data_IF_316042638894
#
_entry.id   IF_316042638894
#
_cell.length_a   1.000
_cell.length_b   1.000
_cell.length_c   1.000
_cell.angle_alpha   90.00
_cell.angle_beta   90.00
_cell.angle_gamma   90.00
#
_symmetry.space_group_name_H-M   'P 1'
#
loop_
_entity.id
_entity.type
_entity.pdbx_description
1 polymer ?
#
# COMPACT_ATOMS: atom_id res chain seq x y z
N UNK A 1 2.31 23.23 -20.17
CA UNK A 1 2.35 21.74 -21.75
C UNK A 1 3.52 20.68 -21.44
N UNK A 2 5.26 21.24 -21.39
CA UNK A 2 5.76 20.63 -20.99
C UNK A 2 5.37 18.93 -20.38
N UNK A 3 5.19 18.79 -19.27
CA UNK A 3 4.47 18.05 -18.01
C UNK A 3 3.42 17.36 -18.86
N UNK A 4 2.52 17.91 -19.46
CA UNK A 4 1.15 16.91 -20.34
C UNK A 4 1.80 16.43 -21.34
N UNK A 5 2.70 16.41 -22.23
CA UNK A 5 3.85 16.29 -23.00
C UNK A 5 4.52 15.27 -23.33
N UNK A 6 5.51 15.21 -21.71
CA UNK A 6 5.71 13.95 -21.21
C UNK A 6 4.77 12.92 -20.41
N UNK A 7 3.48 13.33 -20.36
CA UNK A 7 2.77 12.70 -19.51
C UNK A 7 2.31 11.56 -21.00
N UNK A 8 1.83 12.33 -21.87
CA UNK A 8 1.40 11.88 -22.97
C UNK A 8 2.17 10.41 -23.60
N UNK A 9 3.80 10.94 -23.82
CA UNK A 9 4.66 9.76 -24.26
C UNK A 9 4.69 8.66 -23.36
N UNK A 10 5.16 8.85 -22.19
CA UNK A 10 4.93 8.03 -20.77
C UNK A 10 3.55 6.79 -21.11
N UNK A 11 2.56 7.92 -21.35
CA UNK A 11 0.69 7.54 -21.31
C UNK A 11 0.71 6.34 -22.70
N UNK A 12 1.87 6.93 -23.78
CA UNK A 12 1.88 5.83 -24.75
C UNK A 12 2.89 4.17 -24.29
N UNK A 13 3.76 5.18 -23.41
CA UNK A 13 4.42 3.53 -22.96
C UNK A 13 3.67 2.90 -22.33
N UNK A 14 2.92 3.18 -21.24
CA UNK A 14 1.99 2.39 -20.48
C UNK A 14 0.89 1.51 -21.06
N UNK A 15 0.70 2.24 -22.40
CA UNK A 15 -0.61 2.10 -23.85
C UNK A 15 0.11 0.54 -24.39
N UNK A 16 1.02 0.76 -24.71
CA UNK A 16 1.89 -0.59 -25.13
C UNK A 16 1.69 -1.27 -24.58
N UNK A 17 1.88 -1.49 -23.16
CA UNK A 17 2.40 -2.79 -22.51
C UNK A 17 0.78 -3.04 -22.35
N UNK A 18 0.01 -2.39 -21.81
CA UNK A 18 -1.60 -2.48 -21.77
C UNK A 18 -2.25 -3.06 -22.45
N UNK A 19 -1.83 -2.48 -24.02
CA UNK A 19 -2.51 -2.68 -25.47
C UNK A 19 -1.80 -4.60 -26.12
N UNK A 20 -0.58 -4.94 -25.62
CA UNK A 20 -0.21 -6.00 -25.99
C UNK A 20 -1.09 -7.09 -25.02
N UNK A 21 -1.71 -6.83 -24.18
CA UNK A 21 -2.10 -7.69 -22.76
C UNK A 21 -3.75 -7.52 -23.49
N UNK A 22 -4.43 -6.94 -24.25
CA UNK A 22 -5.24 -6.39 -24.35
C UNK A 22 -5.65 -7.40 -25.76
N UNK A 23 -4.49 -7.44 -26.66
CA UNK A 23 -4.61 -8.30 -27.57
C UNK A 23 -4.89 -9.62 -27.33
N UNK A 24 -3.41 -10.38 -26.24
CA UNK A 24 -3.57 -11.56 -25.71
C UNK A 24 -5.16 -12.15 -24.88
N UNK A 25 -5.53 -11.08 -24.15
CA UNK A 25 -6.76 -11.30 -23.77
C UNK A 25 -8.18 -10.94 -24.62
N UNK A 26 -7.85 -11.14 -25.79
CA UNK A 26 -9.38 -10.64 -26.79
C UNK A 26 -10.13 -9.27 -26.38
N UNK A 27 -9.73 -8.23 -26.18
CA UNK A 27 -10.42 -6.93 -25.65
C UNK A 27 -10.46 -6.28 -26.67
N UNK A 28 -9.35 -6.10 -27.59
CA UNK A 28 -9.45 -5.19 -28.75
C UNK A 28 -10.74 -4.91 -29.07
N UNK A 29 -11.25 -5.95 -29.75
CA UNK A 29 -13.00 -5.56 -30.77
C UNK A 29 -13.92 -5.12 -29.55
N UNK A 30 -13.82 -4.80 -27.82
CA UNK A 30 -14.68 -4.50 -27.10
C UNK A 30 -14.01 -2.67 -27.20
N UNK A 31 -12.86 -2.44 -27.29
CA UNK A 31 -12.88 -0.97 -27.44
C UNK A 31 -13.07 -0.34 -28.62
N UNK A 32 -12.37 -1.25 -30.03
CA UNK A 32 -13.01 -0.80 -30.99
C UNK A 32 -14.42 -0.54 -31.58
N UNK A 33 -15.17 -0.87 -30.79
CA UNK A 33 -17.09 -0.88 -30.08
C UNK A 33 -17.40 0.71 -29.86
N UNK A 34 -16.60 1.52 -29.25
CA UNK A 34 -16.47 2.90 -29.15
C UNK A 34 -16.71 3.65 -30.24
N UNK A 35 -15.89 3.34 -31.41
CA UNK A 35 -15.76 3.71 -33.04
C UNK A 35 -17.10 2.99 -33.95
N UNK A 36 -17.74 1.99 -33.48
CA UNK A 36 -18.62 0.82 -34.42
C UNK A 36 -17.86 0.27 -35.07
N UNK A 37 -16.86 -0.26 -34.68
CA UNK A 37 -16.31 -1.81 -35.71
C UNK A 37 -15.78 -2.64 -34.84
N UNK A 38 -14.97 -3.98 -35.38
CA UNK A 38 -15.11 -5.21 -34.40
C UNK A 38 -13.67 -5.16 -34.64
N UNK A 39 -12.66 -4.32 -35.73
CA UNK A 39 -11.27 -4.46 -36.09
C UNK A 39 -10.24 -4.34 -34.90
N UNK A 40 -9.71 -5.42 -34.35
CA UNK A 40 -8.72 -5.95 -33.24
C UNK A 40 -7.71 -4.06 -33.19
N UNK A 41 -7.32 -4.09 -34.81
CA UNK A 41 -5.98 -3.00 -35.23
C UNK A 41 -6.87 -1.22 -35.18
N UNK A 42 -7.76 -1.32 -34.92
CA UNK A 42 -8.72 0.28 -34.87
C UNK A 42 -8.56 -0.03 -33.39
N UNK A 43 -9.69 -0.66 -32.74
CA UNK A 43 -9.47 -1.19 -30.98
C UNK A 43 -8.19 -0.66 -30.33
N UNK A 44 -6.89 -1.00 -31.32
CA UNK A 44 -5.64 -0.53 -30.66
C UNK A 44 -5.31 0.49 -30.53
N UNK A 45 -5.34 0.93 -31.89
CA UNK A 45 -5.15 2.45 -32.28
C UNK A 45 -6.19 3.28 -31.53
N UNK A 46 -7.09 2.96 -31.24
CA UNK A 46 -8.34 3.90 -30.09
C UNK A 46 -7.67 3.92 -28.23
N UNK A 47 -7.44 3.19 -28.63
CA UNK A 47 -6.77 2.40 -26.77
C UNK A 47 -5.42 3.58 -26.84
N UNK A 48 -4.46 3.49 -28.02
CA UNK A 48 -3.06 4.26 -27.56
C UNK A 48 -3.32 6.10 -27.55
N UNK A 49 -4.50 6.30 -28.65
CA UNK A 49 -5.46 7.70 -28.49
C UNK A 49 -5.33 7.81 -26.39
N UNK A 50 -5.95 6.81 -26.28
CA UNK A 50 -7.07 7.07 -24.94
C UNK A 50 -6.06 7.38 -23.88
N UNK A 51 -4.66 6.29 -23.98
CA UNK A 51 -3.56 5.97 -23.06
C UNK A 51 -2.96 7.16 -23.57
N UNK A 52 -2.56 7.57 -24.35
CA UNK A 52 -2.05 9.22 -24.30
C UNK A 52 -2.57 10.09 -23.39
N UNK A 53 -3.65 10.16 -23.98
CA UNK A 53 -4.60 11.83 -23.08
C UNK A 53 -4.62 11.40 -22.17
N UNK A 54 -4.60 10.09 -21.10
CA UNK A 54 -5.11 9.76 -20.07
C UNK A 54 -3.31 9.83 -19.29
N UNK A 55 -2.19 9.56 -20.08
CA UNK A 55 -0.86 9.81 -19.70
C UNK A 55 -0.62 11.01 -19.48
N UNK A 56 -1.14 11.94 -20.38
CA UNK A 56 -1.08 13.33 -20.41
C UNK A 56 -1.55 14.26 -19.15
N UNK A 57 -2.80 13.65 -18.61
CA UNK A 57 -3.25 14.11 -17.68
C UNK A 57 -2.47 14.13 -16.65
N UNK A 58 -2.30 12.53 -16.49
CA UNK A 58 -1.13 11.79 -15.49
C UNK A 58 0.27 13.07 -15.06
N UNK A 59 0.36 13.13 -16.39
CA UNK A 59 2.06 14.30 -16.18
C UNK A 59 1.52 15.56 -15.87
N UNK A 60 0.90 15.79 -15.76
CA UNK A 60 0.35 17.32 -15.14
C UNK A 60 -0.07 16.86 -13.43
N UNK A 61 -1.19 15.83 -13.27
CA UNK A 61 -1.24 15.50 -11.97
C UNK A 61 0.45 15.80 -10.98
N UNK A 62 0.84 14.88 -11.65
CA UNK A 62 2.26 14.35 -10.96
C UNK A 62 3.54 14.96 -11.04
N UNK A 63 3.43 16.18 -11.37
CA UNK A 63 4.29 16.76 -11.82
C UNK A 63 5.55 17.52 -11.03
N UNK A 64 4.70 17.92 -10.07
CA UNK A 64 5.14 18.03 -8.14
C UNK A 64 5.73 16.95 -7.43
N UNK A 65 4.81 15.75 -7.80
CA UNK A 65 4.80 14.43 -6.64
C UNK A 65 5.78 13.27 -6.68
N UNK A 66 6.37 13.39 -5.39
CA UNK A 66 7.19 12.10 -5.43
C UNK A 66 6.28 10.47 -5.43
N UNK A 67 6.87 9.38 -5.48
CA UNK A 67 7.05 8.41 -5.37
C UNK A 67 5.39 7.82 -6.66
N UNK A 68 6.28 8.18 -7.89
CA UNK A 68 5.38 8.06 -9.27
C UNK A 68 5.20 6.22 -9.47
N UNK A 69 5.70 5.67 -9.04
CA UNK A 69 5.31 4.51 -9.09
C UNK A 69 3.99 4.47 -8.38
N UNK A 70 3.60 4.28 -6.99
CA UNK A 70 2.42 4.42 -6.60
C UNK A 70 1.36 5.26 -7.11
N UNK A 71 1.86 6.66 -7.14
CA UNK A 71 0.62 7.41 -7.64
C UNK A 71 -0.05 6.73 -9.07
N UNK A 72 0.72 6.09 -10.05
CA UNK A 72 0.73 4.97 -10.94
C UNK A 72 -0.50 3.96 -11.45
N UNK A 73 -0.06 3.62 -9.89
CA UNK A 73 -0.90 2.33 -9.63
C UNK A 73 -2.11 2.87 -9.32
N UNK A 74 -2.60 3.84 -8.53
CA UNK A 74 -4.08 4.21 -7.78
C UNK A 74 -4.59 4.78 -9.11
N UNK A 75 -3.67 5.37 -9.76
CA UNK A 75 -3.97 6.28 -11.46
C UNK A 75 -4.79 4.95 -11.85
N UNK A 76 -3.88 3.98 -11.83
CA UNK A 76 -4.47 2.65 -12.47
C UNK A 76 -5.77 2.08 -11.86
N UNK A 77 -5.55 2.09 -10.99
CA UNK A 77 -7.08 1.80 -10.19
C UNK A 77 -8.40 2.65 -10.45
N UNK A 78 -7.76 3.71 -10.48
CA UNK A 78 -8.78 4.87 -10.83
C UNK A 78 -9.68 4.82 -12.10
N UNK A 79 -8.68 4.72 -13.31
CA UNK A 79 -8.68 4.18 -14.62
C UNK A 79 -9.43 3.14 -14.85
N UNK A 80 -9.60 2.07 -14.16
CA UNK A 80 -10.06 0.71 -14.44
C UNK A 80 -11.54 0.83 -14.01
N UNK A 81 -11.93 1.83 -12.66
CA UNK A 81 -13.23 2.11 -11.86
C UNK A 81 -13.90 3.21 -13.03
N UNK A 82 -13.46 3.93 -14.04
CA UNK A 82 -13.48 4.73 -14.98
C UNK A 82 -13.54 4.67 -15.57
N UNK A 83 -12.72 3.28 -16.55
CA UNK A 83 -12.66 3.39 -17.90
C UNK A 83 -14.01 2.04 -17.98
N UNK A 84 -13.61 0.90 -18.05
CA UNK A 84 -14.04 -0.15 -17.99
C UNK A 84 -15.66 -0.95 -17.37
N UNK A 85 -15.79 -0.59 -15.88
CA UNK A 85 -16.47 -0.03 -15.06
C UNK A 85 -17.78 0.43 -15.80
N UNK A 86 -17.30 2.18 -16.16
CA UNK A 86 -18.20 2.98 -15.99
C UNK A 86 -18.26 3.65 -17.27
N UNK A 87 -17.25 4.32 -18.37
CA UNK A 87 -17.58 5.13 -19.12
C UNK A 87 -17.24 4.26 -20.31
N UNK A 88 -17.17 2.93 -20.60
CA UNK A 88 -17.30 1.93 -21.22
C UNK A 88 -18.95 1.17 -21.64
N UNK A 89 -19.29 1.10 -21.05
CA UNK A 89 -20.92 0.28 -20.99
C UNK A 89 -21.38 1.94 -21.29
N UNK A 90 -21.67 3.21 -20.68
CA UNK A 90 -22.13 4.33 -21.69
C UNK A 90 -21.80 4.77 -22.90
N UNK A 91 -20.26 4.05 -23.20
CA UNK A 91 -20.39 4.87 -25.00
C UNK A 91 -20.50 3.50 -25.83
N UNK A 92 -20.63 2.17 -25.02
CA UNK A 92 -21.64 1.12 -25.78
C UNK A 92 -23.68 0.86 -25.37
N UNK A 93 -23.55 1.98 -24.79
CA UNK A 93 -25.09 2.56 -24.45
C UNK A 93 -25.79 1.14 -23.72
N UNK A 94 -24.55 0.44 -22.79
CA UNK A 94 -24.91 0.04 -21.78
C UNK A 94 -25.34 0.18 -19.93
N UNK A 95 -25.89 -0.17 -19.16
CA UNK A 95 -25.42 0.33 -17.70
C UNK A 95 -24.08 0.07 -17.39
N UNK A 96 -24.19 1.31 -16.56
CA UNK A 96 -22.65 1.22 -15.97
C UNK A 96 -22.81 -0.14 -15.03
N UNK A 97 -21.31 -0.39 -15.07
CA UNK A 97 -21.22 -2.63 -13.98
C UNK A 97 -20.52 -1.93 -12.78
N UNK A 98 -21.40 -0.67 -11.97
CA UNK A 98 -21.19 -0.94 -10.52
C UNK A 98 -21.65 -2.20 -9.65
N UNK A 99 -21.22 -3.00 -10.04
CA UNK A 99 -21.48 -4.67 -8.87
C UNK A 99 -20.44 -5.37 -9.13
N UNK A 100 -20.10 -6.20 -8.28
CA UNK A 100 -18.78 -7.35 -7.61
C UNK A 100 -18.54 -7.94 -8.72
N UNK A 101 -19.82 -8.48 -9.37
CA UNK A 101 -19.97 -9.69 -10.49
C UNK A 101 -19.06 -9.03 -11.74
N UNK A 102 -19.58 -7.82 -12.15
CA UNK A 102 -18.42 -7.36 -12.90
C UNK A 102 -17.51 -6.94 -12.93
N UNK A 103 -17.51 -6.03 -11.69
CA UNK A 103 -15.57 -6.22 -10.82
C UNK A 103 -14.96 -7.25 -11.01
N UNK A 104 -15.27 -8.48 -10.40
CA UNK A 104 -14.68 -9.57 -11.14
C UNK A 104 -14.21 -10.21 -12.67
N UNK A 105 -15.59 -10.28 -13.34
CA UNK A 105 -14.98 -10.50 -14.35
C UNK A 105 -13.95 -9.27 -15.23
N UNK A 106 -13.82 -8.56 -14.64
CA UNK A 106 -12.65 -7.35 -15.25
C UNK A 106 -11.27 -7.47 -14.59
N UNK A 107 -11.62 -8.35 -13.53
CA UNK A 107 -9.98 -8.87 -12.88
C UNK A 107 -8.30 -8.49 -13.87
N UNK A 108 -9.15 -9.59 -15.10
CA UNK A 108 -7.96 -8.82 -16.32
C UNK A 108 -7.56 -7.99 -16.78
N UNK A 109 -8.47 -6.90 -16.93
CA UNK A 109 -8.56 -5.70 -16.96
C UNK A 109 -7.69 -4.30 -16.05
N UNK A 110 -8.35 -5.08 -14.51
CA UNK A 110 -7.56 -4.03 -13.68
C UNK A 110 -6.02 -4.47 -13.16
N UNK A 111 -5.58 -5.41 -13.60
CA UNK A 111 -4.23 -6.28 -13.70
C UNK A 111 -3.54 -5.08 -14.83
N UNK A 112 -4.08 -5.16 -15.84
CA UNK A 112 -3.98 -4.22 -17.30
C UNK A 112 -3.51 -3.04 -16.98
N UNK A 113 -4.39 -2.22 -16.14
CA UNK A 113 -4.30 -1.02 -15.81
C UNK A 113 -3.56 -0.59 -14.53
N UNK A 114 -3.11 -1.49 -13.43
CA UNK A 114 -2.01 -1.16 -12.53
C UNK A 114 -0.93 -1.52 -13.64
N UNK A 115 -0.74 -2.65 -14.71
CA UNK A 115 0.78 -2.13 -15.57
C UNK A 115 0.49 -0.96 -16.00
N UNK A 116 -0.54 -0.38 -17.06
CA UNK A 116 -0.76 0.60 -17.59
C UNK A 116 0.23 1.95 -16.66
N UNK A 117 -0.23 1.96 -15.41
CA UNK A 117 -0.32 2.96 -14.35
C UNK A 117 1.21 2.98 -13.68
N UNK A 118 1.54 1.68 -13.73
CA UNK A 118 3.44 1.59 -13.46
C UNK A 118 4.30 1.76 -14.47
N UNK A 119 3.84 1.03 -15.69
CA UNK A 119 4.56 1.92 -16.57
C UNK A 119 4.50 3.24 -16.95
N UNK A 120 3.51 4.21 -17.43
CA UNK A 120 3.60 5.34 -17.15
C UNK A 120 4.30 6.06 -16.70
N UNK A 121 4.29 5.84 -15.24
CA UNK A 121 5.19 6.56 -13.75
C UNK A 121 7.04 5.81 -14.10
N UNK A 122 6.89 4.72 -14.87
CA UNK A 122 8.23 4.84 -14.46
C UNK A 122 9.50 5.55 -16.07
N UNK A 123 8.38 5.24 -16.98
CA UNK A 123 8.48 6.59 -18.32
C UNK A 123 8.35 7.59 -17.44
N UNK A 124 7.45 8.61 -16.97
CA UNK A 124 7.76 9.68 -16.47
C UNK A 124 8.65 9.86 -16.00
N UNK A 125 9.27 8.89 -14.98
CA UNK A 125 10.40 8.84 -13.75
C UNK A 125 11.85 8.67 -14.71
N UNK A 126 11.90 8.24 -15.68
CA UNK A 126 12.97 8.11 -17.09
C UNK A 126 13.01 9.13 -17.60
N UNK A 127 11.91 9.88 -18.06
CA UNK A 127 11.86 11.60 -18.89
C UNK A 127 12.25 12.64 -18.11
N UNK A 128 12.14 12.71 -16.99
CA UNK A 128 12.13 13.80 -16.27
C UNK A 128 13.77 13.68 -14.88
N UNK A 129 14.75 12.65 -15.61
CA UNK A 129 15.93 12.32 -15.66
C UNK A 129 16.39 13.44 -14.05
N UNK A 130 16.66 13.06 -12.88
CA UNK A 130 17.65 12.67 -12.06
C UNK A 130 17.41 11.03 -11.05
N UNK A 131 18.11 10.31 -12.02
CA UNK A 131 17.70 8.66 -11.55
C UNK A 131 19.81 8.50 -10.86
N UNK A 132 19.60 8.94 -9.55
CA UNK A 132 20.92 8.25 -8.79
C UNK A 132 20.99 7.05 -9.07
N UNK A 133 22.20 6.49 -9.23
CA UNK A 133 22.35 4.56 -9.44
C UNK A 133 22.20 4.48 -7.78
N UNK A 134 21.74 3.58 -7.68
CA UNK A 134 21.83 3.10 -5.93
C UNK A 134 23.65 2.38 -5.65
N UNK A 135 23.61 3.06 -4.61
CA UNK A 135 25.10 3.16 -4.10
C UNK A 135 25.44 1.13 -4.27
N UNK A 136 26.23 0.53 -3.88
CA UNK A 136 26.65 -0.71 -4.15
C UNK A 136 26.40 -1.09 -2.68
N UNK A 137 26.92 -0.42 -1.72
CA UNK A 137 26.36 -1.00 -0.29
C UNK A 137 25.31 -0.93 -0.01
N UNK A 138 24.18 0.21 -0.63
CA UNK A 138 22.62 0.24 -0.64
C UNK A 138 21.89 -0.95 -1.33
N UNK A 139 22.52 -1.76 -2.58
CA UNK A 139 22.06 -2.72 -3.44
C UNK A 139 22.37 -3.93 -2.41
N UNK A 140 23.61 -4.19 -1.81
CA UNK A 140 23.77 -5.37 -1.02
C UNK A 140 22.99 -5.34 0.50
N UNK A 141 22.61 -4.32 0.99
CA UNK A 141 22.28 -4.01 2.28
C UNK A 141 20.35 -4.54 1.77
N UNK A 142 19.84 -3.95 0.66
CA UNK A 142 18.65 -4.19 0.80
C UNK A 142 17.92 -5.75 0.31
N UNK A 143 19.01 -6.12 -0.54
CA UNK A 143 19.22 -7.29 -1.16
C UNK A 143 19.03 -8.68 -0.11
N UNK A 144 20.21 -8.31 1.25
CA UNK A 144 19.86 -9.00 2.11
C UNK A 144 18.81 -8.88 3.14
N UNK A 145 18.71 -7.46 3.26
CA UNK A 145 16.87 -7.55 3.95
C UNK A 145 16.02 -8.24 3.23
N UNK A 146 15.74 -8.24 1.61
CA UNK A 146 14.93 -9.20 1.13
C UNK A 146 14.91 -10.46 1.26
N UNK A 147 16.31 -11.03 0.98
CA UNK A 147 16.58 -12.16 1.64
C UNK A 147 15.74 -12.63 2.87
N UNK A 148 16.40 -12.06 4.09
CA UNK A 148 15.80 -12.10 5.49
C UNK A 148 14.68 -12.01 5.53
N UNK A 149 13.74 -10.67 4.82
CA UNK A 149 12.30 -10.89 5.34
C UNK A 149 11.35 -12.29 4.31
N UNK A 150 12.58 -12.88 3.22
CA UNK A 150 12.00 -13.83 2.61
C UNK A 150 11.06 -15.21 2.97
N UNK A 151 11.75 -15.49 4.07
CA UNK A 151 10.94 -16.97 4.81
C UNK A 151 9.26 -16.57 4.95
N UNK A 152 9.32 -15.63 4.81
CA UNK A 152 7.68 -15.17 4.68
C UNK A 152 6.82 -15.41 3.39
N UNK A 153 7.24 -15.61 2.46
CA UNK A 153 7.34 -16.43 1.20
C UNK A 153 6.72 -17.97 1.35
N UNK A 154 7.53 -18.17 2.70
CA UNK A 154 7.69 -20.14 2.01
C UNK A 154 9.15 -20.29 2.38
N UNK A 155 9.78 -21.56 2.83
CA UNK A 155 10.92 -21.96 2.79
C UNK A 155 10.81 -22.25 1.26
N UNK A 156 10.69 -22.54 0.23
CA UNK A 156 10.70 -22.46 -1.06
C UNK A 156 11.63 -22.18 -1.75
N UNK A 157 12.61 -22.45 -3.10
CA UNK A 157 13.59 -21.88 -3.85
C UNK A 157 13.26 -20.52 -4.39
N UNK A 158 11.90 -20.23 -4.72
CA UNK A 158 11.27 -18.88 -5.32
C UNK A 158 11.49 -17.99 -4.50
N UNK A 159 11.65 -17.91 -3.25
CA UNK A 159 11.06 -17.63 -2.04
C UNK A 159 12.39 -16.70 -1.73
N UNK A 160 13.50 -17.17 -1.67
CA UNK A 160 14.54 -16.06 -1.68
C UNK A 160 14.83 -15.28 -2.63
N UNK A 161 14.77 -15.81 -4.09
CA UNK A 161 15.06 -15.12 -5.36
C UNK A 161 13.71 -13.64 -5.43
N UNK A 162 12.94 -14.03 -5.08
CA UNK A 162 12.09 -12.85 -5.16
C UNK A 162 12.21 -11.87 -3.95
N UNK A 163 12.55 -12.43 -2.86
CA UNK A 163 13.23 -11.64 -1.59
C UNK A 163 14.55 -11.05 -1.98
N UNK A 164 15.77 -11.16 -2.81
CA UNK A 164 16.72 -10.65 -3.02
C UNK A 164 16.12 -9.91 -4.12
N UNK A 165 15.33 -10.11 -4.95
CA UNK A 165 14.86 -9.14 -6.15
C UNK A 165 14.02 -8.06 -5.59
N UNK A 166 13.19 -8.09 -4.60
CA UNK A 166 12.37 -7.29 -4.18
C UNK A 166 12.89 -6.43 -3.58
N UNK A 167 13.91 -6.32 -2.54
CA UNK A 167 14.88 -5.65 -2.01
C UNK A 167 16.22 -4.69 -3.01
N UNK A 168 16.81 -5.18 -4.17
CA UNK A 168 17.44 -5.11 -5.16
C UNK A 168 16.41 -3.49 -5.84
N UNK A 169 15.15 -4.25 -6.60
CA UNK A 169 14.52 -3.45 -7.14
C UNK A 169 13.79 -2.19 -5.92
N UNK A 170 13.62 -2.66 -4.47
CA UNK A 170 13.13 -1.32 -3.48
C UNK A 170 14.75 -0.32 -3.48
N UNK A 171 15.56 -0.94 -3.41
CA UNK A 171 16.68 0.03 -3.27
C UNK A 171 17.11 1.25 -4.66
N UNK A 172 16.40 0.40 -5.74
CA UNK A 172 16.69 0.79 -6.93
C UNK A 172 15.74 2.84 -7.12
N UNK A 173 14.43 1.92 -6.82
CA UNK A 173 13.32 2.59 -6.88
C UNK A 173 13.04 3.49 -5.82
N UNK A 174 13.72 3.82 -4.67
CA UNK A 174 13.13 4.58 -3.94
C UNK A 174 14.53 5.27 -2.97
N UNK A 175 16.08 4.17 -3.23
CA UNK A 175 16.86 4.96 -2.44
C UNK A 175 17.23 3.99 -0.97
N UNK A 176 18.22 5.08 -0.23
CA UNK A 176 18.25 4.76 0.89
C UNK A 176 16.96 5.70 1.82
N UNK A 177 16.50 4.55 2.70
CA UNK A 177 15.43 5.38 3.19
C UNK A 177 16.01 6.62 4.40
N UNK A 178 15.83 7.33 4.41
CA UNK A 178 16.75 8.79 5.49
C UNK A 178 14.52 9.26 6.47
N UNK A 179 13.96 8.76 6.22
CA UNK A 179 12.42 8.75 6.88
C UNK A 179 12.27 7.86 8.14
N UNK A 180 11.28 7.94 8.91
CA UNK A 180 10.92 7.90 9.93
C UNK A 180 10.20 6.11 9.22
N UNK A 181 10.95 5.26 10.46
CA UNK A 181 9.84 4.01 10.34
C UNK A 181 8.85 4.04 9.87
N UNK A 182 7.54 4.95 10.65
CA UNK A 182 6.68 4.08 9.71
C UNK A 182 6.19 4.37 8.39
N UNK A 183 6.37 5.88 7.07
CA UNK A 183 6.44 5.64 6.39
C UNK A 183 7.52 4.84 5.57
N UNK A 184 8.45 4.39 5.82
CA UNK A 184 8.88 2.94 5.81
C UNK A 184 8.52 1.80 5.86
N UNK A 185 7.72 1.62 6.62
CA UNK A 185 7.03 0.41 6.57
C UNK A 185 5.67 0.34 5.77
N UNK A 186 5.19 1.59 5.12
CA UNK A 186 3.78 1.31 4.72
C UNK A 186 4.33 1.54 3.48
N UNK A 187 5.19 2.44 3.17
CA UNK A 187 5.87 1.63 1.37
C UNK A 187 6.30 0.62 1.57
N UNK A 188 6.76 -0.16 2.29
CA UNK A 188 7.59 -1.63 2.32
C UNK A 188 6.10 -2.48 2.19
N UNK A 189 5.31 -2.03 2.43
CA UNK A 189 3.67 -2.95 2.52
C UNK A 189 2.98 -2.94 0.86
N UNK A 190 3.31 -1.74 0.56
CA UNK A 190 2.50 -1.26 -0.91
C UNK A 190 3.82 -1.56 -1.87
N UNK A 191 5.11 -1.37 -1.32
CA UNK A 191 5.66 -2.58 -2.25
C UNK A 191 5.29 -3.82 -2.37
N UNK A 192 5.32 -4.31 -1.35
CA UNK A 192 4.70 -5.52 -1.15
C UNK A 192 3.89 -6.42 -2.07
N UNK A 193 2.67 -5.37 -2.22
CA UNK A 193 1.59 -5.19 -2.95
C UNK A 193 1.79 -5.35 -4.72
N UNK A 194 2.99 -4.35 -5.31
CA UNK A 194 3.68 -4.68 -6.05
C UNK A 194 3.95 -6.04 -6.56
N UNK A 195 5.17 -6.21 -5.72
CA UNK A 195 5.69 -7.45 -5.78
C UNK A 195 4.98 -9.10 -5.84
N UNK A 196 3.39 -9.04 -5.32
CA UNK A 196 2.72 -9.85 -5.28
C UNK A 196 2.24 -9.70 -7.14
N UNK A 197 1.22 -8.82 -7.39
CA UNK A 197 1.40 -9.01 -8.46
C UNK A 197 2.12 -8.99 -10.04
N UNK A 198 3.18 -8.77 -9.95
CA UNK A 198 4.83 -8.55 -10.76
C UNK A 198 5.28 -10.40 -10.65
N UNK A 199 5.26 -11.08 -8.90
CA UNK A 199 6.05 -12.45 -9.05
C UNK A 199 4.79 -12.91 -8.72
N UNK A 200 4.03 -13.45 -7.93
CA UNK A 200 3.03 -14.61 -7.66
C UNK A 200 2.12 -14.28 -9.08
N UNK A 201 1.41 -13.61 -9.63
CA UNK A 201 0.07 -12.90 -10.15
C UNK A 201 0.63 -13.27 -11.53
N UNK A 202 1.63 -12.38 -12.02
CA UNK A 202 2.52 -12.43 -13.04
C UNK A 202 3.72 -13.45 -13.66
N UNK A 203 4.73 -13.36 -12.99
CA UNK A 203 6.11 -14.19 -13.24
C UNK A 203 6.46 -15.43 -13.26
N UNK A 204 5.30 -15.66 -12.06
CA UNK A 204 5.49 -17.24 -11.62
C UNK A 204 4.78 -17.91 -12.71
N UNK A 205 3.05 -18.10 -12.92
CA UNK A 205 2.63 -18.51 -14.25
C UNK A 205 3.47 -18.44 -15.38
N UNK A 206 4.14 -17.16 -15.93
CA UNK A 206 4.94 -17.39 -17.31
C UNK A 206 6.21 -17.98 -16.93
N UNK A 207 6.91 -18.07 -15.67
CA UNK A 207 7.96 -19.20 -15.93
C UNK A 207 7.55 -20.63 -15.33
N UNK A 208 6.60 -21.03 -15.07
CA UNK A 208 5.80 -22.55 -15.43
C UNK A 208 5.05 -23.05 -16.32
N UNK A 209 5.14 -21.61 -17.69
CA UNK A 209 4.46 -22.18 -18.86
C UNK A 209 3.08 -22.24 -18.84
N UNK A 210 2.27 -21.41 -17.82
CA UNK A 210 0.97 -21.37 -17.89
C UNK A 210 0.43 -20.02 -18.91
N UNK A 211 1.08 -19.10 -18.81
CA UNK A 211 0.92 -17.79 -19.50
C UNK A 211 0.54 -16.77 -19.09
N UNK A 212 -0.40 -16.26 -19.04
CA UNK A 212 -0.68 -15.13 -18.16
C UNK A 212 -2.05 -15.15 -17.42
N UNK A 213 -1.86 -15.34 -16.16
CA UNK A 213 -3.08 -16.54 -15.42
C UNK A 213 -3.67 -15.19 -14.79
N UNK A 214 -4.11 -14.25 -15.62
CA UNK A 214 -4.85 -13.04 -14.77
C UNK A 214 -6.44 -13.14 -15.09
N UNK A 215 -6.85 -14.49 -14.93
CA UNK A 215 -8.14 -14.61 -14.89
C UNK A 215 -8.79 -14.81 -13.51
N UNK A 216 -9.82 -14.32 -13.04
CA UNK A 216 -10.61 -13.84 -11.51
C UNK A 216 -10.43 -15.22 -10.84
N UNK A 217 -10.46 -16.89 -11.49
CA UNK A 217 -10.16 -17.59 -10.91
C UNK A 217 -8.28 -17.80 -10.39
N UNK A 218 -7.50 -17.80 -11.32
CA UNK A 218 -6.24 -17.75 -10.82
C UNK A 218 -5.54 -16.64 -9.94
N UNK A 219 -6.69 -15.34 -10.14
CA UNK A 219 -6.46 -13.85 -9.04
C UNK A 219 -6.58 -14.64 -7.14
N UNK A 220 -7.96 -15.11 -7.68
CA UNK A 220 -8.42 -15.43 -6.54
C UNK A 220 -7.58 -16.88 -5.43
N UNK A 221 -6.67 -17.50 -6.59
CA UNK A 221 -6.37 -18.28 -6.26
C UNK A 221 -4.11 -17.61 -5.85
N UNK A 222 -4.09 -17.00 -6.37
CA UNK A 222 -3.15 -16.00 -5.77
C UNK A 222 -3.17 -15.19 -4.79
N UNK A 223 -4.38 -14.44 -4.71
CA UNK A 223 -4.60 -13.89 -3.48
C UNK A 223 -4.32 -14.19 -1.94
N UNK A 224 -3.86 -15.77 -2.07
CA UNK A 224 -3.44 -16.61 -0.85
C UNK A 224 -2.03 -16.00 -0.24
N UNK A 225 -1.07 -15.90 -1.59
CA UNK A 225 -0.11 -15.39 -0.92
C UNK A 225 -0.01 -13.78 -0.97
N UNK A 226 -0.70 -12.79 -1.11
CA UNK A 226 -0.95 -11.41 -0.96
C UNK A 226 -0.66 -10.70 0.18
N UNK A 227 -0.68 -11.46 1.09
CA UNK A 227 -0.47 -11.51 3.32
C UNK A 227 0.97 -11.64 3.24
N UNK A 228 1.33 -12.53 2.95
CA UNK A 228 3.23 -12.44 2.61
C UNK A 228 4.13 -11.79 2.05
N UNK A 229 3.50 -10.87 0.76
CA UNK A 229 4.14 -10.09 0.22
C UNK A 229 4.05 -8.84 0.74
N UNK A 230 2.57 -8.01 1.28
CA UNK A 230 2.47 -6.88 1.65
C UNK A 230 3.65 -6.92 3.28
N UNK A 231 3.61 -8.41 4.07
CA UNK A 231 4.17 -8.40 5.30
C UNK A 231 6.06 -8.50 5.03
N UNK A 232 5.93 -9.01 3.66
CA UNK A 232 7.53 -9.31 2.66
C UNK A 232 7.94 -7.71 3.07
N UNK A 233 6.98 -6.93 2.28
CA UNK A 233 7.82 -5.82 1.69
C UNK A 233 7.72 -4.70 3.33
N UNK A 234 6.99 -4.85 4.10
CA UNK A 234 6.86 -3.85 5.41
C UNK A 234 8.05 -4.63 5.99
N UNK A 235 7.95 -5.66 6.27
CA UNK A 235 9.46 -5.96 7.14
C UNK A 235 10.60 -6.05 6.26
N UNK A 236 10.79 -6.19 5.43
CA UNK A 236 12.09 -5.80 4.36
C UNK A 236 12.56 -4.42 4.42
N UNK A 237 11.21 -3.54 3.91
CA UNK A 237 11.79 -1.79 4.21
C UNK A 237 12.45 -1.67 5.86
N UNK A 238 11.91 -2.28 6.86
CA UNK A 238 12.35 -2.03 7.98
C UNK A 238 13.62 -2.68 8.48
N UNK A 239 13.69 -3.78 8.07
CA UNK A 239 15.51 -3.84 7.66
C UNK A 239 16.16 -3.45 7.14
N UNK A 240 16.29 -3.08 6.27
CA UNK A 240 16.58 -1.88 5.22
C UNK A 240 17.13 -0.92 6.25
N UNK A 241 15.94 -0.07 6.55
CA UNK A 241 16.22 1.11 7.39
C UNK A 241 17.27 0.99 8.68
N UNK A 242 17.24 -0.11 9.36
CA UNK A 242 17.48 -0.82 10.56
C UNK A 242 19.21 -1.09 10.13
N UNK A 243 19.58 -1.50 9.08
CA UNK A 243 20.77 -2.37 9.05
C UNK A 243 21.63 -0.77 7.94
N UNK A 244 20.82 -0.02 7.58
CA UNK A 244 21.36 1.50 6.97
C UNK A 244 21.55 2.47 8.29
N UNK A 245 20.89 2.18 9.58
CA UNK A 245 21.24 3.15 11.32
C UNK A 245 22.21 2.62 11.05
N UNK A 246 22.40 1.14 11.90
CA UNK A 246 24.13 0.26 11.68
C UNK A 246 24.84 0.44 11.26
N UNK A 247 24.98 0.41 9.89
CA UNK A 247 25.74 0.95 9.04
C UNK A 247 26.54 2.03 8.96
N UNK A 248 25.91 3.51 9.48
CA UNK A 248 26.51 4.79 10.00
C UNK A 248 26.37 5.02 11.32
N UNK A 249 26.07 3.85 12.39
CA UNK A 249 26.96 4.49 13.81
C UNK A 249 27.97 3.39 13.78
N UNK A 250 28.59 2.53 13.04
CA UNK A 250 29.33 1.78 13.29
C UNK A 250 30.64 2.47 12.08
N UNK A 251 30.35 2.96 10.85
CA UNK A 251 31.17 3.82 9.74
C UNK A 251 31.52 5.23 9.82
N UNK A 252 30.70 5.73 10.48
CA UNK A 252 30.32 7.28 10.10
C UNK A 252 30.50 7.83 11.58
N UNK A 253 31.40 8.84 11.66
CA UNK A 253 31.36 9.90 13.43
C UNK A 253 30.30 11.00 13.10
N UNK A 254 29.41 10.65 12.39
CA UNK A 254 28.38 12.08 12.73
C UNK A 254 27.49 12.16 14.14
N UNK A 255 27.96 13.11 15.40
CA UNK A 255 27.97 13.21 16.45
C UNK A 255 26.79 14.35 15.98
N UNK A 256 26.67 14.98 14.97
CA UNK A 256 25.34 15.56 14.50
C UNK A 256 23.61 14.63 14.76
N UNK A 257 23.96 13.83 13.76
CA UNK A 257 22.92 12.63 14.29
C UNK A 257 22.64 11.89 15.35
N UNK A 258 23.40 12.11 16.39
CA UNK A 258 23.66 11.41 17.82
C UNK A 258 23.19 12.56 18.58
N UNK A 259 23.22 14.20 17.94
CA UNK A 259 23.14 14.77 19.02
C UNK A 259 21.38 15.50 18.64
N UNK A 260 20.84 15.05 17.31
CA UNK A 260 19.87 14.99 17.12
C UNK A 260 18.73 14.15 17.31
N UNK A 261 19.38 12.92 17.69
CA UNK A 261 18.43 11.86 17.88
C UNK A 261 18.26 11.72 19.56
N UNK A 262 19.14 12.48 20.30
CA UNK A 262 18.82 12.70 21.81
C UNK A 262 18.47 13.97 21.80
N UNK A 263 18.00 15.24 21.47
CA UNK A 263 17.34 16.31 21.28
C UNK A 263 15.52 15.65 20.52
N UNK A 264 15.68 14.56 19.97
CA UNK A 264 14.09 14.22 19.65
C UNK A 264 13.53 13.28 20.36
N UNK A 265 14.18 12.31 21.73
CA UNK A 265 14.04 11.53 22.65
C UNK A 265 12.74 12.38 23.48
N UNK A 266 13.57 13.69 24.26
CA UNK A 266 12.35 14.62 24.77
C UNK A 266 11.08 14.27 25.40
N UNK A 267 10.34 14.07 23.88
CA UNK A 267 8.96 14.37 23.70
C UNK A 267 8.70 12.73 23.52
N UNK A 268 9.24 11.78 23.85
CA UNK A 268 8.80 10.32 23.69
C UNK A 268 7.72 9.50 24.93
N UNK A 269 7.66 10.66 26.00
CA UNK A 269 6.71 9.40 27.20
C UNK A 269 5.76 9.74 26.35
N UNK A 270 5.39 11.35 26.42
CA UNK A 270 3.93 11.62 26.71
C UNK A 270 3.35 11.50 24.15
N UNK A 271 4.17 11.19 23.58
CA UNK A 271 3.76 10.52 22.72
C UNK A 271 3.19 9.08 22.75
N UNK A 272 3.94 8.16 23.73
CA UNK A 272 3.63 6.96 23.64
C UNK A 272 2.02 6.99 24.96
N UNK A 273 1.69 7.42 25.59
CA UNK A 273 0.39 8.12 26.37
C UNK A 273 -0.63 8.77 25.22
N UNK A 274 0.28 9.32 24.01
CA UNK A 274 -1.42 9.68 23.43
C UNK A 274 -1.69 8.37 21.92
N UNK A 275 -0.50 7.50 22.72
CA UNK A 275 -0.99 6.20 21.50
C UNK A 275 -1.45 5.43 22.64
N UNK A 276 -1.36 5.12 23.57
CA UNK A 276 -2.72 4.39 24.62
C UNK A 276 -4.01 5.17 24.45
N UNK A 277 -3.98 6.57 24.33
CA UNK A 277 -5.33 7.11 24.39
C UNK A 277 -6.24 6.95 23.02
N UNK A 278 -5.23 6.84 22.20
CA UNK A 278 -5.62 6.58 20.67
C UNK A 278 -6.17 5.41 20.31
N UNK A 279 -5.59 4.17 20.94
CA UNK A 279 -5.55 2.87 20.45
C UNK A 279 -6.75 2.67 21.21
N UNK A 280 -7.07 3.01 22.64
CA UNK A 280 -8.39 2.83 23.46
C UNK A 280 -9.75 3.17 22.75
N UNK A 281 -9.41 4.56 21.96
CA UNK A 281 -10.70 4.95 20.83
C UNK A 281 -10.94 4.18 19.80
N UNK A 282 -9.64 3.48 19.48
CA UNK A 282 -9.98 3.01 18.27
C UNK A 282 -10.54 1.44 18.50
N UNK A 283 -9.81 1.05 19.86
CA UNK A 283 -9.96 -0.33 20.37
C UNK A 283 -11.65 -0.24 20.91
N UNK A 284 -12.38 0.60 21.56
CA UNK A 284 -13.89 0.96 21.75
C UNK A 284 -14.66 0.89 20.53
N UNK A 285 -13.77 1.60 19.68
CA UNK A 285 -14.70 1.53 17.90
C UNK A 285 -15.09 0.83 18.03
N UNK A 286 -14.13 -0.39 17.45
CA UNK A 286 -13.60 -1.48 17.09
C UNK A 286 -14.72 -2.92 17.84
N UNK A 287 -15.28 -2.68 18.87
CA UNK A 287 -15.59 -3.45 19.43
C UNK A 287 -17.19 -3.36 19.08
N UNK A 288 -17.89 -2.22 18.41
CA UNK A 288 -18.73 -2.35 18.08
C UNK A 288 -19.04 -3.57 17.25
N UNK A 289 -18.38 -3.61 15.79
CA UNK A 289 -18.06 -4.41 15.41
C UNK A 289 -17.72 -5.95 15.75
N UNK A 290 -16.71 -6.03 16.50
CA UNK A 290 -16.91 -7.12 17.29
C UNK A 290 -17.93 -8.19 17.99
N UNK A 291 -18.92 -6.96 18.56
CA UNK A 291 -20.56 -7.47 19.19
C UNK A 291 -20.99 -7.79 18.48
N UNK A 292 -21.20 -7.16 17.39
CA UNK A 292 -21.85 -7.08 15.77
C UNK A 292 -22.22 -8.93 15.34
N UNK A 293 -20.67 -9.07 15.57
CA UNK A 293 -20.22 -10.51 14.89
C UNK A 293 -20.04 -11.70 15.88
N UNK A 294 -20.09 -11.05 16.93
CA UNK A 294 -19.73 -12.27 18.13
C UNK A 294 -18.43 -12.91 18.40
N UNK A 295 -17.54 -11.77 18.13
CA UNK A 295 -16.18 -12.08 18.02
C UNK A 295 -15.58 -11.85 19.37
N UNK A 296 -15.95 -11.44 20.16
CA UNK A 296 -15.09 -11.12 21.64
C UNK A 296 -14.52 -12.45 22.17
N UNK A 297 -15.62 -13.76 22.03
CA UNK A 297 -14.99 -15.08 22.94
C UNK A 297 -13.72 -15.62 22.00
N UNK A 298 -13.48 -15.54 20.76
CA UNK A 298 -12.27 -15.80 19.90
C UNK A 298 -11.29 -15.11 20.07
N UNK A 299 -11.54 -13.73 20.60
CA UNK A 299 -10.50 -13.17 21.59
C UNK A 299 -9.55 -13.61 22.64
N UNK A 300 -11.23 -14.01 23.66
CA UNK A 300 -10.66 -14.72 25.29
C UNK A 300 -10.00 -15.32 25.07
N UNK A 301 -9.78 -16.55 24.15
CA UNK A 301 -9.26 -18.09 24.36
C UNK A 301 -7.93 -17.85 23.91
N UNK A 302 -7.43 -16.65 23.64
CA UNK A 302 -5.94 -16.14 24.03
C UNK A 302 -5.31 -16.89 25.12
N UNK A 303 -6.46 -16.12 26.03
CA UNK A 303 -5.91 -17.16 27.60
C UNK A 303 -6.88 -18.08 27.89
N UNK A 304 -7.16 -18.98 27.76
CA UNK A 304 -7.92 -19.79 27.99
C UNK A 304 -9.44 -19.71 28.36
N UNK A 305 -9.90 -18.32 27.76
CA UNK A 305 -11.73 -17.99 28.54
C UNK A 305 -12.46 -18.25 27.26
N UNK A 306 -13.80 -18.24 27.52
CA UNK A 306 -15.20 -17.80 26.39
C UNK A 306 -15.70 -17.02 26.79
N UNK A 307 -15.37 -16.28 27.74
CA UNK A 307 -16.39 -15.14 28.07
C UNK A 307 -15.87 -13.76 27.08
N UNK A 308 -16.95 -13.44 26.84
CA UNK A 308 -17.17 -12.22 25.81
C UNK A 308 -16.33 -10.92 26.73
N UNK A 309 -16.63 -10.90 28.09
CA UNK A 309 -15.92 -9.93 28.73
C UNK A 309 -14.97 -10.02 29.02
N UNK A 310 -14.62 -10.96 28.99
CA UNK A 310 -12.55 -11.70 28.95
C UNK A 310 -12.05 -10.69 27.68
N UNK A 311 -12.57 -11.24 26.89
CA UNK A 311 -12.83 -10.74 25.32
C UNK A 311 -12.48 -9.48 25.31
N UNK A 312 -13.44 -8.84 25.55
CA UNK A 312 -13.59 -7.09 25.65
C UNK A 312 -12.18 -6.85 26.38
N UNK A 313 -11.76 -7.28 27.51
CA UNK A 313 -10.54 -7.03 28.51
C UNK A 313 -9.30 -6.99 27.46
N UNK A 314 -8.79 -7.89 26.86
CA UNK A 314 -7.61 -8.67 26.61
C UNK A 314 -7.58 -7.61 24.85
N UNK A 315 -8.82 -7.53 24.38
CA UNK A 315 -9.15 -6.13 23.23
C UNK A 315 -8.66 -5.10 23.54
N UNK A 316 -9.17 -4.36 24.09
CA UNK A 316 -8.60 -3.15 24.93
C UNK A 316 -7.10 -2.99 24.83
N UNK A 317 -6.75 -3.97 25.79
CA UNK A 317 -5.08 -3.78 26.44
C UNK A 317 -4.21 -3.98 24.43
N UNK A 318 -4.64 -5.25 23.74
CA UNK A 318 -4.31 -5.12 22.21
C UNK A 318 -4.10 -4.28 21.93
N UNK A 319 -5.01 -3.41 21.98
CA UNK A 319 -5.78 -2.04 21.21
C UNK A 319 -4.65 -0.51 21.83
N UNK A 320 -4.51 -0.93 23.16
CA UNK A 320 -3.17 0.15 23.54
C UNK A 320 -1.61 -0.35 22.91
N UNK A 321 -1.82 -1.49 23.11
CA UNK A 321 -0.18 -1.95 22.17
C UNK A 321 0.10 -1.34 21.14
N UNK A 322 -1.08 -1.67 20.34
CA UNK A 322 -0.99 -1.48 18.92
C UNK A 322 -1.21 0.28 18.29
N UNK A 323 -1.81 0.62 19.59
CA UNK A 323 -1.75 2.25 19.81
C UNK A 323 -0.18 2.67 19.93
N UNK A 324 0.39 2.30 20.98
CA UNK A 324 1.80 2.69 21.48
C UNK A 324 2.50 2.21 20.25
N UNK A 325 2.29 1.35 19.32
CA UNK A 325 3.33 1.10 18.05
C UNK A 325 2.72 1.93 16.68
N UNK A 326 2.07 2.27 16.72
CA UNK A 326 1.62 3.44 16.21
C UNK A 326 2.35 5.03 16.24
N UNK A 327 2.66 5.28 17.93
CA UNK A 327 2.98 6.65 17.92
C UNK A 327 4.48 6.43 18.14
N UNK A 328 4.97 5.44 18.09
CA UNK A 328 6.60 4.80 17.68
C UNK A 328 6.40 5.01 16.39
N UNK A 329 5.70 4.70 15.00
CA UNK A 329 5.74 4.54 14.25
C UNK A 329 6.38 5.84 13.56
N UNK A 330 5.20 6.94 13.93
CA UNK A 330 4.18 7.48 13.27
C UNK A 330 4.32 9.17 13.97
N UNK A 331 4.99 8.88 15.22
CA UNK A 331 5.30 10.16 15.54
C UNK A 331 5.76 11.43 14.90
N UNK A 332 5.06 12.93 14.95
CA UNK A 332 5.31 13.57 13.96
C UNK A 332 5.64 13.10 12.21
N UNK A 333 4.57 12.85 12.31
CA UNK A 333 4.29 12.43 10.68
C UNK A 333 2.93 12.64 10.33
N UNK A 334 1.66 13.07 10.94
CA UNK A 334 0.26 13.58 10.80
C UNK A 334 0.32 15.16 11.75
N UNK A 335 0.41 15.67 10.16
CA UNK A 335 0.01 17.56 10.30
C UNK A 335 -1.11 17.90 10.23
N UNK A 336 -2.34 17.04 9.91
CA UNK A 336 -3.54 17.36 9.47
C UNK A 336 -4.43 15.61 9.84
N UNK A 337 -5.86 16.85 9.85
CA UNK A 337 -6.97 15.23 10.19
C UNK A 337 -6.85 14.10 8.94
N UNK A 338 -6.39 14.52 7.81
CA UNK A 338 -5.92 13.73 6.55
C UNK A 338 -5.22 12.56 6.86
N UNK A 339 -3.90 13.47 7.04
CA UNK A 339 -2.53 12.85 7.19
C UNK A 339 -2.79 11.82 8.56
N UNK A 340 -3.58 12.14 9.46
CA UNK A 340 -3.68 10.81 10.28
C UNK A 340 -4.43 10.02 10.32
N UNK A 341 -5.82 10.43 9.46
CA UNK A 341 -6.55 9.11 9.00
C UNK A 341 -6.50 8.21 8.05
N UNK A 342 -5.40 8.91 7.03
CA UNK A 342 -5.26 7.86 6.49
C UNK A 342 -3.65 6.83 6.40
N UNK A 343 -3.07 7.82 7.14
CA UNK A 343 -1.85 6.63 7.96
C UNK A 343 -2.52 5.75 8.88
N UNK A 344 -3.18 6.13 9.60
CA UNK A 344 -3.88 5.18 10.43
C UNK A 344 -4.98 3.83 9.42
N UNK A 345 -5.59 4.51 8.65
CA UNK A 345 -6.21 3.30 7.86
C UNK A 345 -5.01 2.55 6.70
N UNK A 346 -4.02 3.27 6.88
CA UNK A 346 -2.80 1.65 6.10
C UNK A 346 -2.67 1.36 7.18
N UNK A 347 -2.25 1.58 8.24
CA UNK A 347 -1.99 0.51 9.89
C UNK A 347 -2.61 -0.01 9.93
N UNK A 348 -4.09 -0.19 10.39
CA UNK A 348 -5.23 -0.60 10.35
C UNK A 348 -5.14 -1.65 9.44
N UNK A 349 -4.76 -1.62 7.93
CA UNK A 349 -4.95 -2.54 6.86
C UNK A 349 -3.69 -3.46 6.79
N UNK A 350 -2.42 -3.00 7.56
CA UNK A 350 -1.06 -3.85 7.74
C UNK A 350 -1.43 -4.66 9.39
N UNK A 351 -2.35 -4.25 10.08
CA UNK A 351 -3.28 -5.20 11.34
C UNK A 351 -4.11 -5.61 11.17
N UNK A 352 -4.28 -5.76 10.19
CA UNK A 352 -5.79 -6.99 9.87
C UNK A 352 -4.91 -7.90 8.66
N UNK A 353 -3.71 -7.75 8.50
CA UNK A 353 -3.01 -8.61 7.90
C UNK A 353 -2.32 -9.50 9.13
N UNK A 354 -1.38 -8.31 9.51
CA UNK A 354 -0.61 -9.03 10.54
C UNK A 354 -1.30 -9.55 11.66
N UNK A 355 -2.30 -9.13 12.31
CA UNK A 355 -3.03 -9.17 13.47
C UNK A 355 -4.33 -10.24 13.66
N UNK A 356 -5.14 -9.62 12.64
CA UNK A 356 -6.21 -10.76 12.34
C UNK A 356 -6.31 -12.16 11.68
N UNK A 357 -5.35 -12.11 10.66
CA UNK A 357 -5.22 -13.06 9.62
C UNK A 357 -3.95 -14.22 9.78
N UNK A 358 -2.93 -13.61 10.68
CA UNK A 358 -1.49 -13.91 11.20
C UNK A 358 -1.06 -14.31 11.95
N UNK A 359 -1.25 -13.61 13.12
CA UNK A 359 -0.78 -13.59 14.73
C UNK A 359 -2.50 -14.27 15.12
N UNK A 360 -3.11 -13.77 15.56
CA UNK A 360 -4.55 -14.64 16.10
C UNK A 360 -4.60 -15.49 15.92
N UNK A 361 -4.47 -16.45 14.72
CA UNK A 361 -4.67 -17.69 14.80
C UNK A 361 -3.55 -18.56 14.72
N UNK A 362 -2.39 -18.06 14.48
CA UNK A 362 -0.83 -18.83 14.93
C UNK A 362 -0.87 -18.76 16.57
N UNK A 363 -1.63 -17.66 17.45
CA UNK A 363 -1.30 -18.17 18.50
C UNK A 363 -2.88 -19.04 19.42
N UNK A 364 -3.55 -19.01 18.49
CA UNK A 364 -4.58 -19.83 18.88
C UNK A 364 -4.16 -21.58 18.56
N UNK A 365 -3.53 -21.67 17.65
CA UNK A 365 -2.34 -23.01 17.74
C UNK A 365 -2.83 -23.09 15.90
N UNK A 366 -3.27 -22.32 15.33
CA UNK A 366 -3.62 -22.72 13.74
C UNK A 366 -2.67 -22.23 12.92
N UNK A 367 -2.59 -22.31 11.56
CA UNK A 367 -1.39 -21.78 10.65
C UNK A 367 -2.18 -20.15 10.22
N UNK A 368 -1.64 -19.33 9.57
CA UNK A 368 -2.17 -17.93 8.91
C UNK A 368 -3.48 -18.52 7.86
N UNK A 369 -4.88 -17.49 8.25
CA UNK A 369 -5.51 -17.45 7.58
C UNK A 369 -5.85 -17.13 6.58
N UNK A 370 -4.93 -17.17 5.30
CA UNK A 370 -4.49 -16.40 3.65
C UNK A 370 -5.87 -16.96 2.70
N UNK A 371 -6.19 -17.75 2.76
CA UNK A 371 -6.86 -18.02 1.53
C UNK A 371 -7.97 -17.52 1.09
N UNK A 372 -8.31 -17.23 0.14
CA UNK A 372 -9.35 -16.31 -0.91
C UNK A 372 -10.83 -16.15 -0.13
N UNK A 373 -11.05 -17.50 0.66
CA UNK A 373 -12.42 -17.92 1.40
C UNK A 373 -12.17 -17.31 2.52
N UNK A 374 -11.24 -17.19 3.54
CA UNK A 374 -10.45 -16.76 4.82
C UNK A 374 -10.70 -15.51 5.01
N UNK A 375 -10.31 -14.43 3.67
CA UNK A 375 -9.95 -13.28 3.34
C UNK A 375 -11.82 -12.27 3.38
N UNK A 376 -12.22 -13.37 2.71
CA UNK A 376 -13.72 -12.96 2.44
C UNK A 376 -14.79 -13.37 3.72
N UNK A 377 -14.23 -14.06 4.98
CA UNK A 377 -15.00 -14.32 5.99
C UNK A 377 -14.47 -13.31 6.77
N UNK A 378 -13.06 -12.65 6.65
CA UNK A 378 -12.63 -11.76 8.18
C UNK A 378 -13.13 -10.52 6.93
N UNK A 379 -13.50 -10.38 6.20
CA UNK A 379 -14.45 -8.95 5.87
C UNK A 379 -14.94 -7.66 6.58
N UNK A 380 -15.94 -8.42 7.56
CA UNK A 380 -16.26 -7.51 9.02
C UNK A 380 -14.78 -6.80 9.55
N UNK A 381 -13.95 -8.01 9.87
CA UNK A 381 -13.01 -7.44 10.84
C UNK A 381 -11.71 -6.77 9.93
N UNK A 382 -12.22 -6.38 8.28
CA UNK A 382 -11.19 -6.04 7.65
C UNK A 382 -11.84 -4.36 8.20
N UNK A 383 -13.08 -3.98 7.71
CA UNK A 383 -13.70 -2.77 8.22
C UNK A 383 -13.77 -2.45 9.92
N UNK A 384 -13.89 -2.87 10.30
CA UNK A 384 -13.23 -2.73 12.35
C UNK A 384 -12.07 -2.60 12.03
N UNK A 385 -11.06 -2.88 11.78
CA UNK A 385 -9.01 -2.34 11.61
C UNK A 385 -9.29 -1.00 10.65
N UNK A 386 -9.76 -1.35 9.74
CA UNK A 386 -10.12 0.25 9.39
C UNK A 386 -10.18 1.89 10.05
N UNK A 387 -11.56 0.92 10.58
CA UNK A 387 -12.19 2.03 11.24
C UNK A 387 -11.94 2.62 12.79
N UNK A 388 -11.19 0.99 13.20
CA UNK A 388 -9.64 1.22 14.14
C UNK A 388 -8.43 2.03 13.92
N UNK A 389 -7.83 2.21 12.35
CA UNK A 389 -6.93 2.57 12.25
C UNK A 389 -7.09 4.24 11.71
N UNK A 390 -8.61 4.36 11.29
CA UNK A 390 -8.87 5.80 11.04
C UNK A 390 -8.88 6.55 12.41
N UNK A 391 -9.46 6.06 13.61
CA UNK A 391 -10.07 6.68 14.81
C UNK A 391 -8.27 6.54 15.45
N UNK A 392 -7.48 5.64 15.58
CA UNK A 392 -6.19 6.09 16.10
C UNK A 392 -5.45 6.96 15.57
N UNK A 393 -5.07 7.03 14.42
CA UNK A 393 -4.38 8.35 13.55
C UNK A 393 -5.10 9.45 13.99
N UNK A 394 -6.22 9.93 13.68
CA UNK A 394 -7.06 10.91 13.75
C UNK A 394 -6.71 11.31 15.40
N UNK A 395 -6.92 10.70 16.40
CA UNK A 395 -7.21 10.99 17.86
C UNK A 395 -5.29 11.56 18.13
N UNK A 396 -4.27 10.22 17.59
CA UNK A 396 -3.35 10.62 17.89
C UNK A 396 -2.67 12.15 17.56
N UNK A 397 -3.40 12.22 15.86
CA UNK A 397 -2.57 13.60 15.77
C UNK A 397 -3.30 14.97 16.17
N UNK A 398 -4.35 14.86 16.91
CA UNK A 398 -4.93 15.55 17.56
C UNK A 398 -4.43 15.94 19.03
N UNK A 399 -4.15 15.01 19.31
CA UNK A 399 -3.40 14.79 20.70
C UNK A 399 -1.99 15.41 20.31
N UNK A 400 -1.28 14.84 19.82
CA UNK A 400 0.05 15.82 19.14
C UNK A 400 0.00 17.36 18.52
N UNK A 401 -1.05 17.47 18.26
CA UNK A 401 -1.12 18.97 17.70
C UNK A 401 -1.53 19.98 18.85
N UNK A 402 -2.00 19.53 19.70
CA UNK A 402 -1.89 20.20 21.27
C UNK A 402 -0.93 20.59 22.06
N UNK A 403 0.51 19.49 21.53
CA UNK A 403 1.50 19.76 22.55
C UNK A 403 2.13 20.49 21.18
N UNK A 404 2.75 21.92 22.02
CA UNK A 404 3.27 23.22 21.33
C UNK A 404 4.41 22.86 22.49
N UNK A 405 5.68 22.80 20.93
CA UNK A 405 6.79 22.87 21.62
C UNK A 405 7.26 24.27 22.75
N UNK A 406 7.82 24.03 23.86
CA UNK A 406 7.86 25.93 24.75
C UNK A 406 8.65 26.54 24.45
N UNK A 407 9.51 25.78 23.53
CA UNK A 407 10.45 27.23 23.26
C UNK A 407 9.88 27.81 21.64
N UNK A 408 8.75 27.55 20.81
CA UNK A 408 7.98 28.45 19.63
C UNK A 408 6.93 28.55 20.62
N UNK A 409 7.17 30.03 20.22
CA UNK A 409 6.02 30.77 20.15
C UNK A 409 4.55 30.54 19.43
N UNK A 410 3.28 30.91 19.66
CA UNK A 410 2.27 30.12 19.07
C UNK A 410 2.55 30.50 17.46
N UNK A 411 2.83 31.26 17.23
CA UNK A 411 2.85 32.09 15.66
C UNK A 411 4.24 31.38 14.65
N UNK A 412 4.92 30.91 15.62
CA UNK A 412 6.51 29.98 14.71
C UNK A 412 6.13 28.65 14.53
N UNK A 413 5.27 27.89 16.14
CA UNK A 413 4.33 26.63 15.94
C UNK A 413 3.24 26.40 14.79
N UNK A 414 2.57 27.49 14.29
CA UNK A 414 1.66 27.12 13.54
C UNK A 414 2.41 27.55 12.06
N UNK A 415 3.34 28.24 11.83
CA UNK A 415 4.36 28.45 10.54
C UNK A 415 4.87 26.92 10.16
N UNK A 416 5.43 26.27 11.28
CA UNK A 416 6.36 25.10 11.50
C UNK A 416 4.92 24.24 11.02
N UNK A 417 3.88 24.08 11.29
CA UNK A 417 3.01 23.23 10.56
C UNK A 417 2.06 23.25 9.36
N UNK A 418 2.33 24.61 8.58
CA UNK A 418 2.10 24.63 7.60
C UNK A 418 2.75 24.79 6.94
N UNK A 419 3.94 24.92 6.82
CA UNK A 419 5.32 24.39 6.07
C UNK A 419 5.35 22.71 5.86
N UNK A 420 5.11 21.90 7.41
CA UNK A 420 5.38 20.53 7.51
C UNK A 420 4.23 20.04 6.48
N UNK A 421 2.63 20.64 5.99
CA UNK A 421 1.73 20.19 5.70
C UNK A 421 1.96 20.41 4.12
N UNK A 422 2.56 21.24 3.90
CA UNK A 422 2.97 21.92 2.05
C UNK A 422 3.84 20.56 2.37
N UNK A 423 4.94 20.30 3.33
CA UNK A 423 5.86 19.05 3.06
C UNK A 423 5.06 17.57 2.91
N UNK A 424 4.12 17.86 2.87
CA UNK A 424 3.14 16.61 3.49
C UNK A 424 2.49 16.19 2.15
N UNK A 425 1.71 17.14 1.46
CA UNK A 425 0.98 16.90 0.52
C UNK A 425 2.21 16.73 -1.21
N UNK A 426 3.35 17.01 -1.24
CA UNK A 426 4.23 16.97 -1.75
C UNK A 426 5.07 15.57 -1.62
N UNK A 427 5.07 15.00 -0.51
CA UNK A 427 5.42 13.84 -0.39
C UNK A 427 5.27 12.58 -0.62
N UNK A 428 5.50 11.32 -0.33
CA UNK A 428 5.62 10.05 -0.65
C UNK A 428 4.12 9.59 -0.12
N UNK A 429 3.49 10.29 1.26
CA UNK A 429 2.80 9.76 1.85
C UNK A 429 1.42 9.94 0.90
N UNK A 430 0.76 11.05 0.50
CA UNK A 430 -0.56 10.59 -0.16
C UNK A 430 -0.90 9.73 -1.36
N UNK A 431 0.57 9.31 -1.93
CA UNK A 431 0.57 8.07 -2.74
C UNK A 431 0.36 6.62 -1.68
N UNK A 432 0.92 6.93 -1.02
CA UNK A 432 0.90 5.56 -0.34
C UNK A 432 -0.32 5.03 0.37
N UNK A 433 -1.24 5.95 1.20
CA UNK A 433 -2.35 5.87 2.04
C UNK A 433 -3.78 5.68 1.09
N UNK A 434 -3.72 6.31 -0.34
CA UNK A 434 -4.11 5.61 -1.36
C UNK A 434 -4.35 4.66 -2.22
N UNK A 435 -2.92 4.34 -2.25
CA UNK A 435 -2.88 2.91 -3.08
C UNK A 435 -3.60 1.83 -2.02
N UNK A 436 -3.55 2.16 -0.84
CA UNK A 436 -3.42 1.02 0.37
C UNK A 436 -4.87 1.05 0.45
N UNK A 437 -5.91 2.12 0.29
CA UNK A 437 -6.67 2.47 0.48
C UNK A 437 -7.15 1.74 -0.94
N UNK A 438 -7.15 1.84 -1.60
CA UNK A 438 -7.52 1.11 -3.26
C UNK A 438 -7.18 -0.94 -2.97
N UNK A 439 -6.12 -1.09 -2.79
CA UNK A 439 -5.59 -2.61 -2.07
C UNK A 439 -7.13 -2.71 -1.32
N UNK A 440 -7.38 -1.93 -0.09
CA UNK A 440 -8.45 -2.78 0.61
C UNK A 440 -9.54 -2.84 -0.05
N UNK A 441 -10.04 -1.77 -0.75
CA UNK A 441 -11.52 -1.67 -1.28
C UNK A 441 -11.39 -2.83 -2.86
N UNK A 442 -9.98 -3.70 -3.10
CA UNK A 442 -10.39 -3.95 -4.23
C UNK A 442 -10.05 -5.51 -3.50
N UNK A 443 -9.84 -5.82 -1.95
CA UNK A 443 -10.38 -6.81 -1.61
C UNK A 443 -11.78 -7.70 -1.63
N UNK A 444 -12.62 -7.29 -2.22
CA UNK A 444 -14.10 -7.78 -2.51
C UNK A 444 -13.95 -8.74 -3.33
N UNK A 445 -13.28 -7.86 -4.66
CA UNK A 445 -13.34 -8.06 -5.83
C UNK A 445 -12.19 -9.17 -6.38
N UNK A 446 -11.19 -9.47 -5.44
CA UNK A 446 -9.73 -10.29 -5.80
C UNK A 446 -10.54 -11.35 -5.19
N UNK A 447 -11.59 -11.42 -3.93
CA UNK A 447 -11.93 -13.14 -3.32
C UNK A 447 -12.99 -13.39 -3.84
N UNK A 448 -14.28 -12.98 -3.88
CA UNK A 448 -14.99 -13.02 -4.89
C UNK A 448 -15.21 -14.22 -5.70
#
# INVERSE_FOLDING_TARGET
MRDAGFGALAGLVGGLVFGTVMARIGFLPTVAGIVRTDSPAVGFAVHLLIAAIVGGVFGVLVARQRELLFWGLAYGVLWWFLGPLTLLPILLGEPVAWHVAAARDLVPSLLGHLAYGAATAAALALLAREQRRPGAGLLVRASLAGLLASPLLGLGWSGPVVGVLAGASYAVVFGDPREGSGPVLIRGAAFGFVWWVLAAVTLSPLLDGRGLAWSAAAVRTAVAELPAYVLLGAVMALLICWLGGLSRAVFSDDVRDALERRLAAGGRVISLWHGVAAGLTGGVLFTGVMVTVGFLPTVASLVGSGSAAVGLVLHLLISQVVGVTYALFFRRRSFDAASGIGWGVSYGLLWWILGNLTLLPVLLGAGPRWSAAELAESFPSLVGHLAYGAALGLVYQRLEARVSPGHLTRSQAAAARATARREQTLSAAPALWSLLACVALLVPVLVA
#
